data_IF_094419706399
#
_entry.id   IF_094419706399
#
_cell.length_a   1.000
_cell.length_b   1.000
_cell.length_c   1.000
_cell.angle_alpha   90.00
_cell.angle_beta   90.00
_cell.angle_gamma   90.00
#
_symmetry.space_group_name_H-M   'P 1'
#
loop_
_entity.id
_entity.type
_entity.pdbx_description
1 polymer ?
#
# COMPACT_ATOMS: atom_id res chain seq x y z
N UNK A 1 57.23 1.49 28.38
CA UNK A 1 56.94 1.48 27.21
C UNK A 1 56.21 1.10 25.72
N UNK A 2 56.13 -0.43 26.31
CA UNK A 2 55.38 -1.71 25.51
C UNK A 2 53.43 -1.48 25.49
N UNK A 3 53.29 -1.10 26.95
CA UNK A 3 51.81 -1.14 26.96
C UNK A 3 51.60 -0.19 26.98
N UNK A 4 51.68 1.02 26.32
CA UNK A 4 51.05 2.65 26.29
C UNK A 4 50.81 2.53 24.60
N UNK A 5 51.87 1.63 23.68
CA UNK A 5 52.13 1.23 21.90
C UNK A 5 50.58 -0.19 21.85
N UNK A 6 50.55 -1.22 22.70
CA UNK A 6 49.66 -1.68 22.76
C UNK A 6 47.78 -1.31 22.93
N UNK A 7 48.06 0.02 23.95
CA UNK A 7 46.75 0.57 24.30
C UNK A 7 46.29 1.11 23.23
N UNK A 8 47.51 2.27 22.16
CA UNK A 8 47.58 3.13 21.32
C UNK A 8 46.67 1.91 20.05
N UNK A 9 47.25 0.90 19.46
CA UNK A 9 46.88 0.00 19.10
C UNK A 9 45.78 -0.61 18.39
N UNK A 10 45.50 -1.04 19.94
CA UNK A 10 43.92 -1.11 20.00
C UNK A 10 43.05 -0.21 19.87
N UNK A 11 43.03 0.79 20.34
CA UNK A 11 41.97 2.41 19.92
C UNK A 11 41.92 2.66 18.49
N UNK A 12 43.51 2.58 18.02
CA UNK A 12 43.12 2.31 16.40
C UNK A 12 42.26 1.14 15.89
N UNK A 13 42.52 0.47 16.34
CA UNK A 13 41.22 -0.89 15.57
C UNK A 13 40.27 -0.48 15.54
N UNK A 14 39.69 -0.07 17.26
CA UNK A 14 38.17 0.01 17.30
C UNK A 14 37.52 0.86 16.49
N UNK A 15 38.39 2.25 16.55
CA UNK A 15 38.16 3.36 16.01
C UNK A 15 37.71 3.12 13.93
N UNK A 16 39.09 1.93 13.78
CA UNK A 16 38.82 2.02 12.49
C UNK A 16 37.78 0.79 12.21
N UNK A 17 37.02 -0.10 13.03
CA UNK A 17 36.17 -1.03 12.76
C UNK A 17 34.87 -0.21 13.03
N UNK A 18 35.00 0.43 13.71
CA UNK A 18 33.78 1.46 14.05
C UNK A 18 33.44 2.00 12.36
N UNK A 19 34.23 2.84 12.32
CA UNK A 19 34.63 3.68 10.82
C UNK A 19 33.86 2.56 9.31
N UNK A 20 34.56 1.48 9.74
CA UNK A 20 33.96 0.49 8.66
C UNK A 20 32.31 0.05 8.54
N UNK A 21 32.15 0.17 10.16
CA UNK A 21 30.97 -0.48 10.61
C UNK A 21 29.76 0.28 10.25
N UNK A 22 30.16 1.89 10.68
CA UNK A 22 29.47 2.71 10.06
C UNK A 22 29.21 3.27 8.52
N UNK A 23 30.75 3.11 8.06
CA UNK A 23 30.34 3.43 6.14
C UNK A 23 29.10 2.18 6.09
N UNK A 24 29.45 0.43 6.14
CA UNK A 24 28.50 -0.68 5.86
C UNK A 24 27.04 -0.46 6.05
N UNK A 25 27.00 0.68 7.13
CA UNK A 25 25.56 0.62 7.67
C UNK A 25 25.24 1.93 6.82
N UNK A 26 25.97 3.10 6.35
CA UNK A 26 25.47 4.14 5.50
C UNK A 26 25.54 3.32 4.02
N UNK A 27 26.18 2.84 3.51
CA UNK A 27 26.27 2.28 1.80
C UNK A 27 24.75 1.05 2.01
N UNK A 28 24.54 0.72 3.26
CA UNK A 28 23.29 -0.25 3.21
C UNK A 28 22.24 0.51 3.73
N UNK A 29 21.91 2.04 4.37
CA UNK A 29 20.76 2.79 4.28
C UNK A 29 20.72 3.45 3.13
N UNK A 30 21.78 3.81 2.52
CA UNK A 30 21.90 4.49 0.82
C UNK A 30 21.21 3.73 -0.27
N UNK A 31 21.57 2.33 -0.23
CA UNK A 31 21.06 1.47 -1.17
C UNK A 31 19.51 1.03 -0.86
N UNK A 32 19.55 1.04 0.35
CA UNK A 32 17.68 0.62 0.94
C UNK A 32 16.83 1.85 0.41
N UNK A 33 17.75 3.20 0.56
CA UNK A 33 17.15 3.83 0.10
C UNK A 33 16.61 4.34 -1.45
N UNK A 34 17.52 4.23 -2.10
CA UNK A 34 17.95 3.65 -3.57
C UNK A 34 16.42 2.72 -3.98
N UNK A 35 16.51 1.55 -3.14
CA UNK A 35 15.56 0.70 -3.65
C UNK A 35 14.27 0.89 -3.55
N UNK A 36 13.92 2.00 -2.23
CA UNK A 36 12.67 2.42 -2.25
C UNK A 36 12.07 3.50 -3.17
N UNK A 37 13.07 4.80 -3.60
CA UNK A 37 12.86 5.26 -4.74
C UNK A 37 12.20 4.96 -6.09
N UNK A 38 12.64 4.37 -6.22
CA UNK A 38 12.04 3.77 -7.68
C UNK A 38 10.71 3.13 -7.43
N UNK A 39 10.00 3.47 -7.80
CA UNK A 39 8.47 3.13 -7.75
C UNK A 39 8.11 2.47 -9.12
N UNK A 40 8.79 2.18 -9.67
CA UNK A 40 8.39 1.43 -11.11
C UNK A 40 9.18 -0.34 -11.38
N UNK A 41 8.79 -1.04 -10.91
CA UNK A 41 8.76 -2.42 -10.89
C UNK A 41 9.68 -2.88 -12.02
N UNK A 42 9.70 -2.64 -13.63
CA UNK A 42 10.62 -2.52 -14.21
C UNK A 42 12.10 -2.21 -13.71
N UNK A 43 12.52 -1.22 -13.15
CA UNK A 43 13.48 -0.47 -12.70
C UNK A 43 14.14 -0.72 -11.80
N UNK A 44 13.34 -1.33 -10.63
CA UNK A 44 14.02 -1.94 -9.78
C UNK A 44 14.81 -3.58 -10.22
N UNK A 45 14.14 -4.22 -11.15
CA UNK A 45 15.25 -5.29 -11.93
C UNK A 45 16.01 -4.88 -12.43
N UNK A 46 16.17 -3.74 -13.00
CA UNK A 46 17.49 -3.10 -12.94
C UNK A 46 18.83 -2.95 -12.43
N UNK A 47 17.93 -2.60 -11.55
CA UNK A 47 19.08 -2.09 -10.19
C UNK A 47 19.74 -3.06 -9.37
N UNK A 48 18.34 -4.27 -9.18
CA UNK A 48 18.96 -5.60 -8.79
C UNK A 48 19.86 -6.38 -9.43
N UNK A 49 19.71 -6.30 -10.52
CA UNK A 49 20.33 -6.63 -11.22
C UNK A 49 22.16 -6.18 -11.56
N UNK A 50 22.24 -5.01 -11.71
CA UNK A 50 23.83 -4.25 -11.59
C UNK A 50 23.98 -4.52 -9.65
N UNK A 51 23.37 -4.63 -8.97
CA UNK A 51 23.73 -5.11 -7.31
C UNK A 51 24.04 -6.53 -7.19
N UNK A 52 23.92 -7.64 -8.42
CA UNK A 52 24.05 -8.72 -8.09
C UNK A 52 25.36 -9.05 -9.09
N UNK A 53 25.31 -7.99 -9.94
CA UNK A 53 27.15 -7.86 -10.66
C UNK A 53 27.68 -7.60 -9.83
N UNK A 54 27.55 -6.73 -9.55
CA UNK A 54 28.59 -6.10 -8.47
C UNK A 54 29.23 -7.16 -7.24
N UNK A 55 28.20 -7.32 -6.52
CA UNK A 55 28.37 -8.39 -5.97
C UNK A 55 29.13 -10.03 -6.19
N UNK A 56 28.89 -10.06 -7.22
CA UNK A 56 29.47 -11.16 -8.28
C UNK A 56 30.87 -10.67 -8.85
N UNK A 57 31.26 -9.28 -8.95
CA UNK A 57 32.19 -9.47 -9.08
C UNK A 57 33.56 -8.72 -7.96
N UNK A 58 32.80 -8.57 -6.80
CA UNK A 58 33.26 -8.61 -5.29
C UNK A 58 33.87 -10.11 -4.79
N UNK A 59 32.65 -10.97 -5.18
CA UNK A 59 33.58 -12.49 -4.89
C UNK A 59 34.33 -12.96 -6.01
N UNK A 60 34.27 -13.01 -7.21
CA UNK A 60 35.64 -13.13 -8.01
C UNK A 60 36.74 -12.37 -7.94
N UNK A 61 36.76 -11.31 -7.14
CA UNK A 61 38.53 -10.83 -6.73
C UNK A 61 38.67 -11.30 -5.23
N UNK A 62 37.74 -11.70 -4.78
CA UNK A 62 37.60 -11.99 -2.99
C UNK A 62 38.57 -13.51 -3.41
N UNK A 63 37.73 -14.13 -4.60
CA UNK A 63 38.24 -15.78 -4.79
C UNK A 63 39.61 -15.90 -5.63
N UNK A 64 40.40 -14.57 -6.36
CA UNK A 64 40.97 -14.22 -6.63
C UNK A 64 40.97 -14.97 -8.09
N UNK A 65 40.02 -15.12 -8.78
CA UNK A 65 39.98 -15.64 -10.12
C UNK A 65 40.07 -14.59 -11.47
N UNK A 66 41.03 -14.48 -11.52
CA UNK A 66 41.87 -13.16 -12.44
C UNK A 66 40.76 -13.01 -13.83
N UNK A 67 40.69 -13.85 -14.66
CA UNK A 67 39.80 -13.66 -15.60
C UNK A 67 38.04 -13.27 -15.28
N UNK A 68 37.72 -14.07 -14.58
CA UNK A 68 36.13 -13.56 -14.26
C UNK A 68 35.86 -12.26 -13.73
N UNK A 69 37.16 -11.99 -12.71
CA UNK A 69 37.07 -10.61 -12.34
C UNK A 69 37.39 -9.41 -12.95
N UNK A 70 38.09 -9.50 -14.09
CA UNK A 70 38.51 -8.85 -15.21
C UNK A 70 36.94 -8.69 -16.51
N UNK A 71 36.13 -9.86 -16.32
CA UNK A 71 35.20 -9.70 -17.20
C UNK A 71 34.39 -9.23 -16.46
N UNK A 72 33.94 -9.39 -15.56
CA UNK A 72 32.77 -8.76 -14.09
C UNK A 72 32.79 -7.12 -14.20
N UNK A 73 34.07 -6.86 -14.25
CA UNK A 73 34.56 -5.75 -13.95
C UNK A 73 34.14 -4.72 -14.62
N UNK A 74 34.54 -4.96 -16.40
CA UNK A 74 34.44 -4.40 -17.27
C UNK A 74 32.39 -4.67 -17.66
N UNK A 75 31.71 -5.30 -17.58
CA UNK A 75 30.32 -5.54 -17.39
C UNK A 75 29.49 -4.65 -16.64
N UNK A 76 30.24 -4.49 -14.70
CA UNK A 76 30.30 -3.70 -14.26
C UNK A 76 30.12 -1.90 -14.86
N UNK A 77 31.36 -1.83 -15.04
CA UNK A 77 31.29 -0.60 -15.74
C UNK A 77 30.42 -0.04 -16.98
N UNK A 78 30.36 -1.34 -17.85
CA UNK A 78 29.62 -0.75 -19.15
C UNK A 78 27.77 -0.82 -18.06
N UNK A 79 27.62 -1.37 -17.60
CA UNK A 79 26.23 -1.43 -17.43
C UNK A 79 25.73 0.03 -16.40
N UNK A 80 26.84 0.00 -15.78
CA UNK A 80 26.62 1.36 -14.36
C UNK A 80 26.88 2.92 -15.39
N UNK A 81 27.47 2.74 -17.01
CA UNK A 81 27.44 3.57 -17.67
C UNK A 81 25.54 4.17 -18.24
N UNK A 82 25.24 2.46 -18.85
CA UNK A 82 24.00 2.45 -19.78
C UNK A 82 22.86 2.59 -18.95
N UNK A 83 22.62 2.12 -17.06
CA UNK A 83 21.91 2.82 -16.07
C UNK A 83 21.59 3.93 -16.29
N UNK A 84 22.90 4.97 -16.43
CA UNK A 84 23.26 6.16 -16.14
C UNK A 84 22.16 7.17 -17.50
N UNK A 85 22.11 6.54 -18.28
CA UNK A 85 21.49 7.26 -19.66
C UNK A 85 19.90 6.69 -19.50
N UNK A 86 19.50 5.40 -19.19
CA UNK A 86 18.43 5.39 -19.01
C UNK A 86 17.39 5.78 -17.54
N UNK A 87 18.07 5.82 -16.63
CA UNK A 87 17.64 6.65 -15.35
C UNK A 87 18.42 7.96 -15.50
N UNK A 88 18.03 8.89 -16.80
CA UNK A 88 18.77 10.43 -16.56
C UNK A 88 17.26 11.58 -15.90
N UNK A 89 15.85 10.26 -16.51
CA UNK A 89 14.71 11.14 -16.29
C UNK A 89 14.45 10.98 -14.94
N UNK A 90 14.87 9.78 -14.36
CA UNK A 90 14.29 9.13 -12.60
C UNK A 90 15.05 10.22 -11.68
N UNK A 91 16.70 9.94 -11.94
CA UNK A 91 17.45 10.69 -11.10
C UNK A 91 17.10 12.33 -10.66
N UNK A 92 17.06 13.15 -12.28
CA UNK A 92 16.49 13.95 -12.02
C UNK A 92 14.92 14.22 -11.40
N UNK A 93 14.14 13.43 -11.95
CA UNK A 93 12.96 13.85 -10.73
C UNK A 93 13.35 13.63 -9.19
N UNK A 94 14.11 12.35 -8.79
CA UNK A 94 15.11 12.78 -7.69
C UNK A 94 15.24 13.77 -7.22
N UNK A 95 16.46 14.31 -7.75
CA UNK A 95 16.97 16.17 -7.19
C UNK A 95 15.45 17.02 -7.27
N UNK A 96 14.38 16.59 -8.02
CA UNK A 96 13.53 17.86 -8.01
C UNK A 96 12.71 17.78 -6.58
N UNK A 97 12.37 16.44 -6.27
CA UNK A 97 11.42 15.60 -4.97
C UNK A 97 12.68 16.30 -3.84
N UNK A 98 14.04 15.99 -3.32
CA UNK A 98 15.20 16.32 -3.07
C UNK A 98 14.93 17.49 -2.73
N UNK A 99 14.94 18.44 -3.87
CA UNK A 99 14.71 20.02 -3.24
C UNK A 99 13.72 20.79 -2.95
N UNK A 100 12.90 19.97 -3.21
CA UNK A 100 11.38 20.79 -2.85
C UNK A 100 11.22 20.00 -0.91
N UNK A 101 11.65 19.50 -0.37
CA UNK A 101 12.21 18.86 1.04
C UNK A 101 10.55 17.74 1.58
N UNK A 102 9.98 16.81 -0.19
CA UNK A 102 9.32 16.03 0.12
C UNK A 102 9.67 14.43 0.76
N UNK A 103 11.29 14.69 1.00
CA UNK A 103 11.92 13.79 1.28
C UNK A 103 11.32 13.05 2.59
N UNK A 104 10.42 13.43 3.75
CA UNK A 104 10.34 13.08 5.10
C UNK A 104 8.91 12.51 4.44
N UNK A 105 8.12 12.86 3.30
CA UNK A 105 7.31 11.67 2.64
C UNK A 105 8.01 10.67 2.59
N UNK A 106 9.06 10.09 1.70
CA UNK A 106 9.94 9.14 1.48
C UNK A 106 10.29 8.00 2.39
N UNK A 107 10.81 8.88 3.68
CA UNK A 107 11.11 8.03 5.19
C UNK A 107 10.20 7.77 5.67
N UNK A 108 8.42 7.87 5.36
CA UNK A 108 7.54 7.60 6.02
C UNK A 108 7.33 5.83 5.34
N UNK A 109 7.62 5.14 6.43
CA UNK A 109 7.10 3.39 5.90
C UNK A 109 6.19 3.54 5.19
N UNK A 110 6.00 2.66 4.25
CA UNK A 110 5.08 2.53 3.32
C UNK A 110 4.28 1.35 4.57
N UNK A 111 3.49 1.79 6.08
CA UNK A 111 2.37 1.70 6.03
C UNK A 111 1.48 1.75 5.07
N UNK A 112 0.93 1.00 4.66
CA UNK A 112 -0.44 1.87 3.87
C UNK A 112 -0.94 2.69 4.17
N UNK A 113 -0.62 4.00 3.86
CA UNK A 113 -1.74 5.27 4.25
C UNK A 113 -3.04 4.64 3.77
N UNK A 114 -3.73 3.66 4.57
CA UNK A 114 -5.42 4.08 4.28
C UNK A 114 -5.83 5.38 4.47
N UNK A 115 -5.60 5.95 3.34
CA UNK A 115 -6.25 7.19 3.72
C UNK A 115 -7.04 7.28 3.98
N UNK A 116 -7.38 8.10 5.56
CA UNK A 116 -8.33 8.48 6.34
C UNK A 116 -9.71 8.26 5.74
N UNK A 117 -10.84 7.02 6.48
CA UNK A 117 -12.14 6.39 5.56
C UNK A 117 -12.46 7.61 5.24
N UNK A 118 -12.46 8.92 6.25
CA UNK A 118 -13.24 9.91 5.62
C UNK A 118 -12.85 10.83 4.40
N UNK A 119 -11.23 10.56 4.01
CA UNK A 119 -11.27 11.55 2.70
C UNK A 119 -11.39 10.58 1.67
N UNK A 120 -11.74 9.30 1.47
CA UNK A 120 -12.13 8.40 0.61
C UNK A 120 -13.51 8.53 0.22
N UNK A 121 -14.10 8.68 1.60
CA UNK A 121 -15.50 8.72 1.57
C UNK A 121 -16.31 9.97 0.82
N UNK A 122 -15.62 10.90 1.25
CA UNK A 122 -15.63 12.18 0.78
C UNK A 122 -15.55 12.71 -1.05
N UNK A 123 -14.48 12.12 -1.21
CA UNK A 123 -14.33 11.77 -3.07
C UNK A 123 -15.06 11.20 -3.33
N UNK A 124 -15.75 10.08 -2.78
CA UNK A 124 -16.95 9.36 -3.61
C UNK A 124 -18.44 10.37 -3.37
N UNK A 125 -18.14 10.73 -2.37
CA UNK A 125 -20.18 11.38 -2.20
C UNK A 125 -20.05 12.64 -3.17
N UNK A 126 -18.77 13.33 -3.23
CA UNK A 126 -18.40 14.47 -4.32
C UNK A 126 -18.80 14.15 -5.34
N UNK A 127 -18.00 13.15 -5.97
CA UNK A 127 -17.99 12.17 -6.90
C UNK A 127 -19.92 12.63 -8.08
N UNK A 128 -20.30 11.20 -6.58
CA UNK A 128 -21.22 10.88 -6.63
C UNK A 128 -22.65 12.30 -6.67
N UNK A 129 -22.60 13.16 -5.66
CA UNK A 129 -23.41 14.59 -6.10
C UNK A 129 -23.09 15.16 -7.28
N UNK A 130 -22.08 15.26 -8.00
CA UNK A 130 -21.96 15.79 -9.19
C UNK A 130 -22.88 15.14 -10.26
N UNK A 131 -22.78 13.88 -10.05
CA UNK A 131 -23.29 12.99 -11.44
C UNK A 131 -24.50 12.98 -11.14
N UNK A 132 -24.76 13.05 -9.61
CA UNK A 132 -26.64 13.15 -9.34
C UNK A 132 -26.92 14.30 -10.01
N UNK A 133 -26.38 15.68 -10.06
CA UNK A 133 -26.86 17.25 -10.03
C UNK A 133 -26.72 16.58 -11.94
N UNK A 134 -26.35 16.48 -12.77
CA UNK A 134 -25.84 16.12 -14.21
C UNK A 134 -26.64 14.97 -14.63
N UNK A 135 -27.67 14.12 -13.61
CA UNK A 135 -28.20 13.22 -13.86
C UNK A 135 -27.53 12.06 -14.99
N UNK A 136 -26.28 11.79 -14.64
CA UNK A 136 -25.46 10.96 -15.26
C UNK A 136 -25.15 9.35 -14.51
N UNK A 137 -25.86 8.47 -14.94
CA UNK A 137 -25.38 7.33 -14.57
C UNK A 137 -24.87 6.67 -13.87
N UNK A 138 -24.42 6.43 -12.58
CA UNK A 138 -23.50 5.63 -11.75
C UNK A 138 -24.01 4.44 -11.40
N UNK A 139 -22.62 3.42 -11.14
CA UNK A 139 -23.21 2.02 -10.05
C UNK A 139 -21.78 1.77 -9.53
N UNK A 140 -21.46 2.45 -8.19
CA UNK A 140 -20.06 2.28 -7.67
C UNK A 140 -20.31 1.19 -6.48
N UNK A 141 -19.23 0.15 -6.33
CA UNK A 141 -19.14 -1.50 -5.67
C UNK A 141 -18.35 -0.77 -4.58
N UNK A 142 -18.74 -0.99 -3.16
CA UNK A 142 -17.75 -1.23 -2.18
C UNK A 142 -17.54 -1.98 -1.40
N UNK A 143 -16.41 -2.57 -1.24
CA UNK A 143 -15.88 -3.66 -0.38
C UNK A 143 -15.75 -3.16 0.85
N UNK A 144 -16.77 -3.72 1.72
CA UNK A 144 -16.71 -3.70 3.42
C UNK A 144 -15.44 -4.09 3.99
N UNK A 145 -15.75 -5.53 4.27
CA UNK A 145 -14.50 -6.35 5.73
C UNK A 145 -14.05 -7.19 4.49
N UNK A 146 -14.56 -7.49 3.39
CA UNK A 146 -13.91 -9.00 2.75
C UNK A 146 -13.68 -8.18 1.34
N UNK A 147 -12.40 -8.41 0.46
CA UNK A 147 -12.82 -8.63 -0.82
C UNK A 147 -14.50 -9.82 -1.72
N UNK A 148 -14.61 -9.17 -2.54
CA UNK A 148 -15.68 -9.84 -3.48
C UNK A 148 -14.78 -10.45 -4.41
N UNK A 149 -15.17 -12.00 -4.60
CA UNK A 149 -14.69 -12.26 -5.28
C UNK A 149 -15.18 -12.60 -7.15
N UNK A 150 -13.74 -12.52 -7.94
CA UNK A 150 -14.29 -11.81 -9.17
C UNK A 150 -15.32 -12.75 -10.08
N UNK A 151 -15.71 -14.03 -9.36
CA UNK A 151 -16.78 -15.34 -9.69
C UNK A 151 -18.04 -14.96 -9.28
N UNK A 152 -18.16 -13.91 -8.68
CA UNK A 152 -19.76 -13.41 -8.43
C UNK A 152 -19.99 -12.29 -9.40
N UNK A 153 -19.49 -11.56 -10.59
CA UNK A 153 -18.88 -10.59 -11.21
C UNK A 153 -19.66 -11.89 -12.82
N UNK A 154 -20.24 -10.89 -13.68
CA UNK A 154 -20.84 -11.41 -14.92
C UNK A 154 -19.84 -11.28 -16.00
N UNK A 155 -18.91 -10.24 -15.74
CA UNK A 155 -17.87 -9.85 -16.53
C UNK A 155 -17.06 -9.00 -15.50
N UNK A 156 -15.47 -9.41 -15.38
CA UNK A 156 -14.73 -8.59 -14.15
C UNK A 156 -13.79 -6.98 -14.66
N UNK A 157 -14.78 -6.85 -15.69
CA UNK A 157 -14.54 -5.74 -16.29
C UNK A 157 -13.09 -5.36 -16.68
N UNK A 158 -12.72 -3.81 -16.67
CA UNK A 158 -11.03 -3.48 -16.98
C UNK A 158 -10.54 -3.44 -16.28
N UNK A 159 -9.62 -3.69 -15.57
CA UNK A 159 -8.43 -3.32 -14.52
C UNK A 159 -7.96 -1.60 -14.33
N UNK A 160 -8.42 -1.38 -13.43
CA UNK A 160 -7.41 0.26 -13.66
C UNK A 160 -6.78 0.44 -12.42
N UNK A 161 -6.61 -0.08 -11.11
CA UNK A 161 -6.00 0.17 -9.99
C UNK A 161 -5.40 1.33 -9.74
N UNK A 162 -6.20 2.19 -9.95
CA UNK A 162 -6.05 3.66 -9.31
C UNK A 162 -6.15 4.24 -8.18
N UNK A 163 -5.98 5.20 -7.50
CA UNK A 163 -6.56 5.80 -6.15
C UNK A 163 -7.76 6.64 -6.51
N UNK A 164 -8.78 6.54 -5.50
CA UNK A 164 -9.74 7.26 -5.68
C UNK A 164 -9.79 8.58 -5.27
N UNK A 165 -10.63 9.02 -6.79
CA UNK A 165 -10.37 10.84 -6.60
C UNK A 165 -11.53 10.75 -7.13
N UNK A 166 -11.91 12.14 -6.88
CA UNK A 166 -13.44 12.90 -7.64
C UNK A 166 -13.95 12.77 -9.41
N UNK A 167 -12.17 13.36 -9.84
CA UNK A 167 -12.33 13.62 -10.92
C UNK A 167 -12.63 11.91 -11.93
N UNK A 168 -11.51 10.74 -11.53
CA UNK A 168 -11.44 9.80 -11.62
C UNK A 168 -12.73 8.91 -12.24
N UNK A 169 -13.69 9.18 -10.95
CA UNK A 169 -15.09 8.56 -10.94
C UNK A 169 -15.66 8.94 -11.94
N UNK A 170 -15.63 10.42 -12.11
CA UNK A 170 -16.73 11.75 -12.91
C UNK A 170 -16.33 10.84 -14.42
N UNK A 171 -14.78 11.26 -14.56
CA UNK A 171 -14.38 10.33 -15.98
C UNK A 171 -15.06 9.42 -16.43
N UNK A 172 -14.99 8.39 -14.97
CA UNK A 172 -15.24 6.65 -15.95
C UNK A 172 -17.39 6.89 -16.18
N UNK A 173 -17.56 7.51 -15.43
CA UNK A 173 -19.36 7.24 -15.54
C UNK A 173 -19.69 8.67 -16.78
N UNK A 174 -18.72 9.26 -17.44
CA UNK A 174 -19.16 10.23 -18.40
C UNK A 174 -19.61 8.99 -19.51
N UNK A 175 -20.81 9.68 -20.25
CA UNK A 175 -21.23 8.98 -21.14
C UNK A 175 -20.69 8.19 -22.89
N UNK A 176 -19.79 9.48 -22.26
CA UNK A 176 -19.01 9.20 -24.21
C UNK A 176 -17.63 8.00 -23.86
N UNK A 177 -17.18 8.28 -23.04
CA UNK A 177 -15.98 6.98 -22.55
C UNK A 177 -16.31 5.67 -22.73
N UNK A 178 -15.37 4.04 -22.99
CA UNK A 178 -15.77 2.96 -22.91
C UNK A 178 -16.10 2.44 -21.27
N UNK A 179 -15.91 2.63 -20.71
CA UNK A 179 -15.88 2.27 -19.26
C UNK A 179 -17.28 2.65 -18.01
N UNK A 180 -18.03 3.55 -18.88
CA UNK A 180 -19.20 3.99 -18.22
C UNK A 180 -20.55 3.12 -18.00
N UNK A 181 -20.12 2.22 -18.92
CA UNK A 181 -21.15 1.41 -18.94
C UNK A 181 -21.14 -0.33 -18.01
N UNK A 182 -21.38 -0.12 -16.97
CA UNK A 182 -20.78 -1.41 -15.94
C UNK A 182 -21.14 -0.66 -14.58
N UNK A 183 -20.41 -1.37 -13.57
CA UNK A 183 -19.81 -1.09 -12.30
C UNK A 183 -18.69 -0.82 -12.42
N UNK A 184 -18.44 0.26 -11.47
CA UNK A 184 -17.07 0.53 -11.01
C UNK A 184 -16.68 0.06 -9.41
N UNK A 185 -15.46 -1.09 -9.44
CA UNK A 185 -15.12 -1.93 -7.97
C UNK A 185 -14.30 -1.23 -7.34
N UNK A 186 -14.22 -0.91 -6.22
CA UNK A 186 -13.43 0.06 -5.54
C UNK A 186 -13.16 -0.87 -4.25
N UNK A 187 -12.64 -1.01 -3.55
CA UNK A 187 -11.54 -1.66 -2.57
C UNK A 187 -10.51 -0.58 -1.95
N UNK A 188 -11.17 -0.24 0.15
CA UNK A 188 -10.54 0.39 0.30
C UNK A 188 -10.15 1.55 -0.22
N UNK A 189 -9.20 2.32 -0.77
CA UNK A 189 -8.65 3.72 -1.36
C UNK A 189 -9.03 3.50 -2.95
N UNK A 190 -8.84 1.94 -3.16
CA UNK A 190 -8.64 2.09 -4.85
C UNK A 190 -9.58 1.56 -5.83
N UNK A 191 -9.62 2.57 -6.72
CA UNK A 191 -10.23 1.57 -7.53
C UNK A 191 -9.59 0.84 -8.84
N UNK A 192 -10.41 -0.60 -8.69
CA UNK A 192 -9.80 -2.17 -8.52
C UNK A 192 -9.74 -2.13 -10.64
N UNK A 193 -11.12 -2.09 -10.76
CA UNK A 193 -11.69 -2.24 -12.25
C UNK A 193 -12.88 -1.41 -12.50
N UNK A 194 -13.48 -1.15 -13.40
CA UNK A 194 -14.77 -0.45 -14.01
C UNK A 194 -15.07 -1.03 -15.43
N UNK A 195 -16.61 -0.44 -15.44
CA UNK A 195 -17.17 -1.87 -16.42
C UNK A 195 -17.26 -2.99 -16.24
N UNK A 196 -17.59 -3.31 -15.01
CA UNK A 196 -17.70 -4.47 -14.12
C UNK A 196 -19.47 -4.82 -14.87
N UNK A 197 -19.62 -5.70 -15.20
CA UNK A 197 -20.94 -6.30 -15.50
C UNK A 197 -21.71 -7.06 -14.19
N UNK A 198 -22.31 -7.05 -13.57
CA UNK A 198 -23.22 -7.60 -12.44
C UNK A 198 -24.29 -8.51 -13.15
N UNK A 199 -24.30 -9.17 -12.16
CA UNK A 199 -25.98 -9.91 -12.03
C UNK A 199 -26.89 -9.32 -11.72
N UNK A 200 -28.26 -9.53 -12.38
CA UNK A 200 -29.23 -8.95 -12.12
C UNK A 200 -30.56 -9.56 -11.01
N UNK A 201 -30.91 -8.96 -10.36
CA UNK A 201 -32.23 -9.27 -9.25
C UNK A 201 -33.18 -9.79 -10.10
N UNK A 202 -33.66 -10.58 -9.97
CA UNK A 202 -35.18 -11.39 -10.29
C UNK A 202 -36.12 -10.98 -9.51
N UNK A 203 -35.60 -10.48 -8.46
CA UNK A 203 -36.78 -10.06 -7.38
C UNK A 203 -37.90 -9.21 -7.93
N UNK A 204 -39.08 -8.97 -7.94
CA UNK A 204 -39.91 -7.82 -8.71
C UNK A 204 -40.03 -6.65 -7.85
N UNK A 205 -38.53 -6.27 -7.91
CA UNK A 205 -38.14 -4.62 -7.45
C UNK A 205 -39.81 -4.15 -8.45
N UNK A 206 -40.01 -2.82 -7.62
CA UNK A 206 -41.14 -2.12 -8.41
C UNK A 206 -41.06 -2.18 -9.98
N UNK A 207 -41.61 -1.93 -10.47
CA UNK A 207 -41.35 -1.78 -12.21
C UNK A 207 -40.85 -0.75 -13.01
N UNK A 208 -40.16 0.14 -12.05
CA UNK A 208 -39.74 1.58 -12.42
C UNK A 208 -37.77 1.79 -11.55
N UNK A 209 -37.46 0.36 -11.85
CA UNK A 209 -36.53 0.39 -11.17
C UNK A 209 -35.16 -0.17 -12.94
N UNK A 210 -34.80 0.62 -13.72
CA UNK A 210 -33.41 0.50 -14.39
C UNK A 210 -32.17 -0.45 -14.42
N UNK A 211 -31.53 -0.71 -15.18
CA UNK A 211 -30.53 -1.85 -14.94
C UNK A 211 -29.96 -1.87 -14.12
N UNK A 212 -29.24 -0.51 -13.99
CA UNK A 212 -28.35 -0.26 -12.76
C UNK A 212 -28.49 -0.38 -10.90
N UNK A 213 -29.93 -0.31 -10.73
CA UNK A 213 -30.50 -0.60 -9.93
C UNK A 213 -30.81 -1.98 -9.37
N UNK A 214 -30.91 -2.79 -10.58
CA UNK A 214 -31.46 -4.18 -10.45
C UNK A 214 -29.86 -4.89 -10.32
N UNK A 215 -29.03 -4.62 -11.16
CA UNK A 215 -27.64 -5.03 -10.84
C UNK A 215 -27.06 -5.05 -9.50
N UNK A 216 -27.29 -3.97 -8.99
CA UNK A 216 -27.09 -3.18 -7.20
C UNK A 216 -27.84 -4.47 -6.66
N UNK A 217 -28.87 -4.39 -6.47
CA UNK A 217 -29.50 -5.45 -5.73
C UNK A 217 -29.25 -6.53 -6.02
N UNK A 218 -28.90 -7.21 -7.59
CA UNK A 218 -28.39 -8.73 -7.85
C UNK A 218 -27.16 -9.19 -6.66
N UNK A 219 -26.00 -8.20 -7.17
CA UNK A 219 -24.64 -8.49 -6.67
C UNK A 219 -25.02 -8.02 -5.41
N UNK A 220 -25.51 -7.20 -4.19
CA UNK A 220 -25.59 -7.59 -2.77
C UNK A 220 -26.34 -8.37 -2.17
N UNK A 221 -27.43 -9.45 -2.82
CA UNK A 221 -28.15 -10.92 -2.60
C UNK A 221 -27.24 -11.60 -2.52
N UNK A 222 -25.99 -11.71 -3.94
CA UNK A 222 -25.24 -12.74 -3.42
C UNK A 222 -23.99 -12.72 -2.52
N UNK A 223 -23.51 -11.50 -2.30
CA UNK A 223 -22.75 -11.05 -1.67
C UNK A 223 -22.57 -9.97 -0.43
N UNK A 224 -22.85 -10.61 0.89
CA UNK A 224 -23.53 -10.21 1.92
C UNK A 224 -22.24 -8.86 2.76
N UNK A 225 -21.27 -8.72 2.02
CA UNK A 225 -20.20 -8.14 2.44
C UNK A 225 -20.20 -6.87 1.20
N UNK A 226 -20.87 -6.27 0.35
CA UNK A 226 -21.14 -6.02 -1.00
C UNK A 226 -21.85 -4.80 -0.35
N UNK A 227 -21.71 -3.34 -0.81
CA UNK A 227 -22.46 -2.12 -0.62
C UNK A 227 -22.35 -1.15 -1.96
N UNK A 228 -23.36 -1.14 -1.91
CA UNK A 228 -23.85 -0.85 -3.72
C UNK A 228 -24.40 0.89 -3.82
N UNK A 229 -23.34 1.95 -4.16
CA UNK A 229 -23.75 3.06 -4.67
C UNK A 229 -24.49 3.41 -6.16
N UNK A 230 -25.87 3.79 -6.07
CA UNK A 230 -26.82 4.05 -7.59
C UNK A 230 -26.83 5.15 -7.72
N UNK A 231 -26.67 6.06 -9.10
CA UNK A 231 -27.30 7.36 -9.68
C UNK A 231 -27.92 7.00 -10.65
N UNK A 232 -28.88 7.55 -10.44
CA UNK A 232 -30.57 7.06 -11.67
C UNK A 232 -29.93 7.95 -12.79
N UNK A 233 -29.89 7.86 -13.94
CA UNK A 233 -29.62 8.41 -15.25
C UNK A 233 -30.89 9.29 -15.41
N UNK A 234 -32.17 9.01 -15.07
CA UNK A 234 -33.37 9.12 -15.52
C UNK A 234 -33.62 10.41 -14.47
N UNK A 235 -33.43 10.24 -13.26
CA UNK A 235 -34.17 11.13 -12.13
C UNK A 235 -32.83 11.75 -11.32
N UNK A 236 -31.66 11.28 -11.49
CA UNK A 236 -30.46 11.71 -10.72
C UNK A 236 -30.20 11.32 -9.68
N UNK A 237 -31.49 10.44 -9.10
CA UNK A 237 -31.62 10.25 -7.60
C UNK A 237 -30.73 8.98 -7.24
N UNK A 238 -29.94 9.09 -5.71
CA UNK A 238 -28.63 8.72 -5.40
C UNK A 238 -29.86 7.41 -4.31
N UNK A 239 -29.11 6.35 -4.45
CA UNK A 239 -29.81 5.22 -3.65
C UNK A 239 -28.46 4.50 -3.36
N UNK A 240 -28.41 3.85 -2.69
CA UNK A 240 -27.86 2.51 -1.80
C UNK A 240 -28.06 0.97 -1.80
N UNK A 241 -27.93 0.40 -2.47
CA UNK A 241 -28.03 -1.21 -2.08
C UNK A 241 -27.07 -1.91 -0.73
N UNK A 242 -28.03 -3.12 -0.08
CA UNK A 242 -27.26 -3.56 0.65
C UNK A 242 -28.34 -4.09 1.00
N UNK A 243 -27.30 -6.02 0.41
CA UNK A 243 -28.26 -7.24 1.67
C UNK A 243 -29.98 -7.33 0.38
N UNK A 244 -29.21 -7.09 -0.94
CA UNK A 244 -30.40 -7.16 -1.54
C UNK A 244 -31.43 -5.98 -1.69
N UNK A 245 -31.71 -5.08 -0.50
CA UNK A 245 -32.66 -4.17 -0.23
C UNK A 245 -31.95 -2.65 -0.97
N UNK A 246 -32.91 -1.96 -0.99
CA UNK A 246 -32.55 -0.66 -2.05
C UNK A 246 -32.80 0.36 -0.96
N UNK A 247 -32.33 1.19 -0.50
CA UNK A 247 -33.01 2.51 -0.08
C UNK A 247 -32.79 3.52 -0.87
N UNK A 248 -33.40 4.06 -0.89
CA UNK A 248 -34.00 5.32 -1.97
C UNK A 248 -34.95 6.36 -1.67
N UNK A 249 -35.10 7.47 -2.07
CA UNK A 249 -33.66 8.43 -2.77
C UNK A 249 -33.01 8.60 -1.28
N UNK A 250 -31.76 8.91 -1.34
CA UNK A 250 -31.22 9.40 -0.83
C UNK A 250 -30.56 11.00 -0.89
N UNK A 251 -29.86 11.72 -0.10
CA UNK A 251 -29.29 12.97 -0.25
C UNK A 251 -27.81 12.32 -0.07
N UNK A 252 -27.33 13.93 -0.49
CA UNK A 252 -25.40 13.62 -0.49
C UNK A 252 -25.14 13.36 0.77
N UNK A 253 -25.68 14.11 1.67
CA UNK A 253 -25.28 14.35 3.39
C UNK A 253 -25.90 12.95 3.92
N UNK A 254 -27.16 12.05 3.63
CA UNK A 254 -27.32 11.24 4.04
C UNK A 254 -26.22 10.10 3.87
N UNK A 255 -26.16 9.86 2.50
CA UNK A 255 -25.43 9.15 1.76
C UNK A 255 -23.97 9.35 3.32
N UNK A 256 -23.12 10.41 3.17
CA UNK A 256 -21.78 10.37 3.56
C UNK A 256 -22.03 9.70 4.99
N UNK A 257 -23.72 10.21 5.58
CA UNK A 257 -23.51 9.32 7.38
C UNK A 257 -23.69 7.64 6.67
N UNK A 258 -24.29 7.40 5.89
CA UNK A 258 -24.21 5.86 5.83
C UNK A 258 -22.77 5.56 5.51
N UNK A 259 -22.29 6.00 4.66
CA UNK A 259 -21.11 5.12 4.12
C UNK A 259 -20.29 5.20 5.72
N UNK A 260 -19.94 6.75 6.25
CA UNK A 260 -19.16 6.37 7.66
C UNK A 260 -19.31 5.89 8.20
N UNK A 261 -20.76 5.54 8.95
CA UNK A 261 -21.00 4.64 10.01
C UNK A 261 -20.73 2.88 8.74
N UNK A 262 -21.01 2.49 7.97
CA UNK A 262 -20.55 0.92 7.34
C UNK A 262 -19.28 1.00 7.40
N UNK A 263 -18.33 2.07 7.19
CA UNK A 263 -16.83 1.83 7.31
C UNK A 263 -16.10 1.91 8.92
N UNK A 264 -16.88 2.58 9.82
CA UNK A 264 -15.98 2.95 11.00
C UNK A 264 -16.71 1.40 11.70
N UNK A 265 -17.53 1.16 11.33
CA UNK A 265 -17.93 -0.72 11.82
C UNK A 265 -16.95 -2.24 11.08
N UNK A 266 -16.09 -1.64 9.91
CA UNK A 266 -15.48 -2.57 9.37
C UNK A 266 -14.17 -2.44 9.76
N UNK A 267 -13.42 -0.78 10.45
CA UNK A 267 -12.11 -1.22 10.97
C UNK A 267 -12.21 -1.29 12.45
N UNK A 268 -13.58 -1.58 13.22
CA UNK A 268 -13.64 -1.67 15.06
C UNK A 268 -13.54 -3.40 14.34
N UNK A 269 -14.28 -3.60 14.16
CA UNK A 269 -13.92 -5.72 13.64
C UNK A 269 -13.10 -5.74 13.58
N UNK A 270 -12.02 -5.18 12.47
CA UNK A 270 -10.61 -5.74 12.33
C UNK A 270 -9.68 -5.29 13.48
N UNK A 271 -9.86 -4.38 14.27
CA UNK A 271 -9.09 -4.00 15.62
C UNK A 271 -9.80 -4.72 16.87
N UNK A 272 -10.64 -5.62 16.34
CA UNK A 272 -11.26 -7.08 17.54
C UNK A 272 -10.39 -7.96 17.14
N UNK A 273 -9.63 -8.44 16.79
CA UNK A 273 -9.06 -9.11 16.15
C UNK A 273 -7.40 -9.03 16.93
N UNK A 274 -7.56 -8.77 18.29
CA UNK A 274 -6.03 -8.24 19.31
C UNK A 274 -5.82 -9.75 19.98
N UNK A 275 -5.68 -10.92 19.50
CA UNK A 275 -5.29 -11.94 19.99
C UNK A 275 -3.69 -12.56 19.82
N UNK A 276 -2.92 -11.55 19.11
CA UNK A 276 -1.40 -12.20 18.61
C UNK A 276 -0.82 -10.90 19.33
N UNK A 277 -1.33 -9.56 19.80
CA UNK A 277 -0.43 -8.32 20.55
C UNK A 277 -0.05 -8.71 22.24
N UNK A 278 -1.60 -9.23 22.79
CA UNK A 278 -1.43 -9.49 24.21
C UNK A 278 0.22 -10.55 24.59
N UNK A 279 0.39 -11.53 23.77
CA UNK A 279 1.46 -12.43 24.18
C UNK A 279 2.89 -11.54 24.12
N UNK A 280 2.95 -11.27 22.76
CA UNK A 280 3.91 -10.15 22.76
C UNK A 280 4.56 -9.26 24.28
N UNK A 281 3.59 -8.50 25.23
CA UNK A 281 4.01 -8.24 26.05
C UNK A 281 3.83 -8.52 27.45
N UNK A 282 3.21 -10.04 27.43
CA UNK A 282 3.39 -10.43 28.61
C UNK A 282 5.14 -11.65 28.56
N UNK A 283 5.70 -11.97 27.70
CA UNK A 283 6.77 -12.33 27.35
C UNK A 283 7.86 -11.72 27.30
N UNK A 284 7.55 -10.20 27.21
CA UNK A 284 9.06 -9.12 27.30
C UNK A 284 8.73 -8.92 28.80
N UNK A 285 7.20 -9.05 29.59
CA UNK A 285 7.66 -8.78 30.72
C UNK A 285 8.40 -10.11 31.42
N UNK A 286 7.63 -11.21 31.35
CA UNK A 286 8.82 -12.15 32.16
C UNK A 286 9.59 -12.38 31.86
N UNK A 287 10.28 -12.27 30.30
CA UNK A 287 12.01 -12.03 30.56
C UNK A 287 12.51 -11.02 31.60
N UNK A 288 11.74 -9.53 31.19
CA UNK A 288 12.31 -8.70 32.08
C UNK A 288 12.21 -9.03 33.43
N UNK A 289 11.53 -9.63 33.94
CA UNK A 289 11.83 -10.48 35.69
C UNK A 289 12.65 -11.33 36.02
N UNK A 290 12.94 -12.51 34.91
CA UNK A 290 13.93 -13.05 34.23
C UNK A 290 15.06 -12.75 34.60
N UNK A 291 15.56 -11.85 33.70
CA UNK A 291 16.64 -10.77 33.86
C UNK A 291 16.95 -10.12 34.54
N UNK A 292 16.20 -9.31 35.88
CA UNK A 292 16.37 -8.88 36.82
C UNK A 292 16.66 -9.66 38.12
N UNK A 293 15.98 -10.61 38.06
CA UNK A 293 16.39 -12.09 38.67
C UNK A 293 17.64 -12.43 38.71
N UNK A 294 18.21 -12.74 37.55
CA UNK A 294 19.58 -13.58 37.35
C UNK A 294 20.63 -11.99 37.58
N UNK A 295 20.01 -10.89 37.56
CA UNK A 295 21.28 -9.89 37.82
C UNK A 295 21.56 -9.58 39.32
N UNK A 296 20.38 -9.71 40.13
CA UNK A 296 20.27 -9.83 41.52
C UNK A 296 20.96 -11.19 42.01
N UNK A 297 20.67 -12.15 41.63
CA UNK A 297 22.10 -13.42 42.34
C UNK A 297 23.40 -13.42 42.00
N UNK A 298 23.73 -12.39 40.84
CA UNK A 298 24.62 -12.18 40.35
C UNK A 298 25.79 -11.12 41.52
N UNK A 299 25.45 -9.99 41.68
CA UNK A 299 25.27 -9.22 42.60
C UNK A 299 25.21 -9.80 44.18
N UNK A 300 25.08 -10.88 44.53
CA UNK A 300 25.12 -11.61 46.03
C UNK A 300 26.33 -12.19 46.86
N UNK A 301 26.42 -12.86 45.09
CA UNK A 301 28.41 -13.91 45.80
C UNK A 301 29.46 -12.85 45.47
N UNK A 302 29.53 -11.67 45.11
CA UNK A 302 30.80 -10.62 45.06
C UNK A 302 31.49 -10.27 47.03
N UNK A 303 29.80 -10.45 47.90
CA UNK A 303 29.84 -9.69 48.79
C UNK A 303 30.42 -10.76 50.20
N UNK A 304 30.62 -12.01 49.85
CA UNK A 304 30.88 -12.95 50.88
C UNK A 304 33.11 -13.26 50.66
N UNK A 305 33.62 -12.49 50.16
CA UNK A 305 34.68 -12.24 50.20
C UNK A 305 35.50 -10.96 50.78
N UNK A 306 35.39 -10.93 52.26
CA UNK A 306 36.34 -9.45 52.77
C UNK A 306 36.69 -10.02 54.09
#
# INVERSE_FOLDING_TARGET
>A
MGSLLEQWLKNLSWTQSLLSAIDIGLVLVLTYMVLIIIGERRTLWMVRGLIILMLAAALSSTFNLKLLSFVLEKLVIGSAVAMAFILQAEFRRFLEQLGRGEIVQLFKPAHEAIPKPDSVIDEIVDAVKELSQNRIGALLILETNRPIDERDFSVPGVRINAEVSKELLQTIFQTTTLLHDGAVLIRGSRVVAAGVILPISERTASRQLGTRHRAAMGITERVENCLCVVVSEETGSISLAERGTLNRPLTSSKLRELLRDRFSQSVEREAVAPQLRSLGRQLTAQLKALFLRLIRLSSSASREKK
#
